data_IF_567874686507
#
_entry.id   IF_567874686507
#
_cell.length_a   1.000
_cell.length_b   1.000
_cell.length_c   1.000
_cell.angle_alpha   90.00
_cell.angle_beta   90.00
_cell.angle_gamma   90.00
#
_symmetry.space_group_name_H-M   'P 1'
#
loop_
_entity.id
_entity.type
_entity.pdbx_description
1 polymer ?
#
# COMPACT_ATOMS: atom_id res chain seq x y z
N UNK A 1 -2.03 -6.28 -53.82
CA UNK A 1 -2.50 -5.59 -52.81
C UNK A 1 -3.09 -6.62 -51.47
N UNK A 2 -2.64 -8.15 -51.41
CA UNK A 2 -3.16 -8.54 -49.91
C UNK A 2 -2.36 -8.85 -48.83
N UNK A 3 -0.77 -8.44 -49.06
CA UNK A 3 0.37 -8.36 -48.10
C UNK A 3 0.02 -7.77 -46.68
N UNK A 4 -0.39 -6.08 -47.16
CA UNK A 4 -0.10 -5.55 -46.07
C UNK A 4 -1.42 -5.50 -45.49
N UNK A 5 -2.62 -6.14 -45.54
CA UNK A 5 -3.75 -6.49 -44.25
C UNK A 5 -3.03 -7.48 -43.76
N UNK A 6 -2.50 -8.52 -43.73
CA UNK A 6 -2.06 -9.43 -43.50
C UNK A 6 -1.21 -9.02 -42.18
N UNK A 7 0.01 -7.99 -42.49
CA UNK A 7 0.75 -7.43 -41.24
C UNK A 7 0.06 -6.25 -40.84
N UNK A 8 -0.89 -5.76 -41.07
CA UNK A 8 -1.92 -5.25 -40.37
C UNK A 8 -2.28 -6.18 -39.00
N UNK A 9 -3.06 -6.87 -39.39
CA UNK A 9 -4.00 -8.04 -38.42
C UNK A 9 -2.92 -8.70 -37.48
N UNK A 10 -1.49 -8.65 -37.32
CA UNK A 10 -0.88 -9.15 -36.78
C UNK A 10 -0.26 -8.16 -35.53
N UNK A 11 0.18 -6.97 -36.16
CA UNK A 11 0.28 -6.03 -35.18
C UNK A 11 -1.07 -5.75 -33.98
N UNK A 12 -2.03 -5.72 -34.51
CA UNK A 12 -3.10 -5.71 -33.59
C UNK A 12 -3.19 -6.50 -32.23
N UNK A 13 -3.01 -7.82 -32.15
CA UNK A 13 -2.91 -9.02 -31.34
C UNK A 13 -1.38 -9.01 -30.82
N UNK A 14 -0.70 -8.50 -30.67
CA UNK A 14 0.52 -8.21 -30.03
C UNK A 14 0.59 -6.62 -28.66
N UNK A 15 -0.45 -6.08 -28.91
CA UNK A 15 -1.00 -5.33 -28.02
C UNK A 15 -1.83 -5.57 -26.84
N UNK A 16 -2.09 -6.84 -26.77
CA UNK A 16 -2.98 -7.44 -25.36
C UNK A 16 -2.18 -8.00 -24.47
N UNK A 17 -0.88 -7.92 -24.40
CA UNK A 17 0.04 -8.87 -23.44
C UNK A 17 0.13 -8.13 -22.51
N UNK A 18 0.02 -7.10 -21.74
CA UNK A 18 0.04 -6.10 -20.76
C UNK A 18 0.61 -7.25 -19.67
N UNK A 19 1.15 -7.95 -19.74
CA UNK A 19 2.06 -8.93 -18.42
C UNK A 19 2.41 -7.62 -17.55
N UNK A 20 2.02 -7.73 -16.27
CA UNK A 20 2.35 -6.88 -15.79
C UNK A 20 3.19 -8.20 -14.67
N UNK A 21 4.52 -7.70 -14.30
CA UNK A 21 5.47 -8.88 -13.84
C UNK A 21 5.06 -9.38 -12.13
N UNK A 22 4.74 -10.24 -12.18
CA UNK A 22 3.98 -10.83 -10.25
C UNK A 22 4.74 -9.98 -9.35
N UNK A 23 4.59 -9.42 -8.58
CA UNK A 23 5.55 -8.71 -7.51
C UNK A 23 5.63 -9.46 -6.26
N UNK A 24 6.28 -9.87 -5.48
CA UNK A 24 6.32 -10.98 -4.15
C UNK A 24 6.06 -10.19 -3.17
N UNK A 25 6.02 -8.73 -3.18
CA UNK A 25 5.62 -7.74 -2.16
C UNK A 25 5.17 -6.07 -3.09
N UNK A 26 3.74 -5.99 -2.76
CA UNK A 26 3.29 -5.12 -3.25
C UNK A 26 2.64 -4.29 -1.80
N UNK A 27 3.05 -2.75 -2.08
CA UNK A 27 2.89 -1.84 -1.17
C UNK A 27 1.76 -0.73 -1.76
N UNK A 28 0.05 -0.79 -1.26
CA UNK A 28 -0.99 0.46 -1.84
C UNK A 28 -1.02 1.38 -0.72
N UNK A 29 -0.44 2.42 -0.67
CA UNK A 29 -0.63 4.04 -0.23
C UNK A 29 -2.23 4.30 -0.20
N UNK A 30 -2.52 4.57 0.67
CA UNK A 30 -3.90 5.51 0.54
C UNK A 30 -3.90 6.50 1.87
N UNK A 31 -4.32 7.57 1.56
CA UNK A 31 -4.26 8.86 2.92
C UNK A 31 -5.69 9.53 2.33
N UNK A 32 -6.30 9.90 3.85
CA UNK A 32 -7.02 10.40 4.02
C UNK A 32 -7.25 11.75 4.65
N UNK A 33 -7.30 12.57 3.95
CA UNK A 33 -6.54 14.36 4.95
C UNK A 33 -7.87 15.18 5.04
N UNK A 34 -9.73 14.19 5.09
CA UNK A 34 -10.54 15.22 5.33
C UNK A 34 -11.57 13.97 4.85
N UNK A 35 -12.38 14.75 5.55
CA UNK A 35 -13.93 13.68 6.11
C UNK A 35 -15.03 13.92 5.38
N UNK A 36 -14.80 14.65 4.26
CA UNK A 36 -15.18 14.45 2.80
C UNK A 36 -14.65 13.65 1.47
N UNK A 37 -15.33 13.36 0.74
CA UNK A 37 -14.74 13.14 -0.49
C UNK A 37 -15.26 14.07 -1.76
N UNK A 38 -14.76 14.40 -2.51
CA UNK A 38 -15.41 14.80 -3.69
C UNK A 38 -16.24 14.25 -4.82
N UNK A 39 -17.29 13.57 -5.41
CA UNK A 39 -17.99 13.05 -6.43
C UNK A 39 -16.95 13.50 -8.12
N UNK A 40 -16.07 14.28 -7.89
CA UNK A 40 -14.78 14.59 -9.05
C UNK A 40 -13.87 13.44 -8.42
N UNK A 41 -13.60 13.48 -7.36
CA UNK A 41 -12.48 11.96 -6.81
C UNK A 41 -12.45 10.76 -7.45
N UNK A 42 -10.73 10.15 -7.51
CA UNK A 42 -11.08 8.58 -8.35
C UNK A 42 -12.07 7.95 -7.74
N UNK A 43 -13.09 6.84 -8.61
CA UNK A 43 -14.17 6.20 -8.04
C UNK A 43 -13.47 5.04 -7.13
N UNK A 44 -12.27 4.66 -7.06
CA UNK A 44 -11.34 3.62 -6.15
C UNK A 44 -11.31 4.40 -4.59
N UNK A 45 -11.14 6.02 -5.25
CA UNK A 45 -10.62 6.56 -3.73
C UNK A 45 -11.79 6.94 -2.97
N UNK A 46 -13.20 7.16 -3.69
CA UNK A 46 -14.31 7.01 -2.85
C UNK A 46 -14.74 5.41 -2.69
N UNK A 47 -14.67 4.29 -3.22
CA UNK A 47 -15.28 3.31 -2.32
C UNK A 47 -14.19 3.07 -1.36
N UNK A 48 -12.54 3.24 -1.04
CA UNK A 48 -12.06 3.30 -0.24
C UNK A 48 -12.85 4.15 1.04
N UNK A 49 -13.23 5.24 0.51
CA UNK A 49 -13.37 5.83 1.76
C UNK A 49 -14.69 5.64 2.56
N UNK A 50 -15.59 5.15 1.19
CA UNK A 50 -17.25 5.21 1.68
C UNK A 50 -17.12 3.61 2.62
N UNK A 51 -16.00 2.15 2.14
CA UNK A 51 -15.63 1.22 3.20
C UNK A 51 -15.30 1.57 4.32
N UNK A 52 -14.26 2.81 4.57
CA UNK A 52 -13.71 3.08 6.20
C UNK A 52 -15.00 3.97 6.39
N UNK A 53 -15.97 4.81 6.19
CA UNK A 53 -16.54 5.54 6.47
C UNK A 53 -17.73 5.11 6.96
N UNK A 54 -17.97 3.74 6.36
CA UNK A 54 -19.98 3.00 6.54
C UNK A 54 -20.15 3.25 7.90
N UNK A 55 -21.30 2.87 7.75
CA UNK A 55 -22.45 3.18 8.80
C UNK A 55 -22.58 4.21 9.43
N UNK A 56 -22.98 4.57 11.09
CA UNK A 56 -22.93 5.15 12.23
C UNK A 56 -21.61 5.13 12.82
N UNK A 57 -21.16 6.41 12.45
CA UNK A 57 -19.50 6.72 12.99
C UNK A 57 -19.88 8.03 13.34
N UNK A 58 -19.62 8.44 14.68
CA UNK A 58 -19.44 9.90 15.24
C UNK A 58 -18.33 10.18 14.49
N UNK A 59 -18.42 12.05 14.64
CA UNK A 59 -17.43 12.87 14.46
C UNK A 59 -15.69 12.69 15.12
N UNK A 60 -15.55 12.69 15.96
CA UNK A 60 -15.02 11.80 16.67
C UNK A 60 -13.88 10.75 15.96
N UNK A 61 -15.05 9.51 15.88
CA UNK A 61 -14.30 8.26 15.03
C UNK A 61 -13.93 8.56 13.63
N UNK A 62 -14.44 9.74 12.82
CA UNK A 62 -14.41 10.09 11.47
C UNK A 62 -12.78 10.95 11.61
N UNK A 63 -12.55 11.47 12.76
CA UNK A 63 -11.42 12.10 12.92
C UNK A 63 -10.07 10.91 13.32
N UNK A 64 -10.72 10.06 14.42
CA UNK A 64 -9.59 8.58 14.67
C UNK A 64 -9.09 7.83 12.76
N UNK A 65 -10.28 8.22 12.20
CA UNK A 65 -10.00 7.54 10.91
C UNK A 65 -9.25 8.09 9.78
N UNK A 66 -8.69 9.54 9.96
CA UNK A 66 -8.13 10.32 8.98
C UNK A 66 -6.23 9.84 9.10
N UNK A 67 -6.36 9.41 8.21
CA UNK A 67 -4.39 9.58 8.29
C UNK A 67 -3.94 8.64 7.33
N UNK A 68 -2.70 7.91 7.43
CA UNK A 68 -2.36 7.00 6.41
C UNK A 68 -2.40 5.96 6.29
N UNK A 69 -2.55 5.00 5.75
CA UNK A 69 -2.71 3.44 5.52
C UNK A 69 -1.90 2.61 4.43
N UNK A 70 -1.29 1.95 4.43
CA UNK A 70 -0.40 1.01 4.10
C UNK A 70 -0.88 -0.38 3.76
N UNK A 71 -1.81 -0.59 2.97
CA UNK A 71 -2.14 -2.06 2.10
C UNK A 71 -0.92 -3.03 2.20
N UNK A 72 -0.05 -3.87 2.65
CA UNK A 72 0.70 -4.40 1.65
C UNK A 72 0.67 -5.74 1.76
N UNK A 73 0.65 -6.14 0.55
CA UNK A 73 0.19 -7.97 -0.31
C UNK A 73 1.48 -8.34 -0.17
N UNK A 74 1.74 -9.69 -0.03
CA UNK A 74 2.62 -10.39 -0.14
C UNK A 74 2.01 -11.75 -0.61
N UNK A 75 3.23 -12.26 -2.02
CA UNK A 75 2.86 -13.70 -2.76
C UNK A 75 4.17 -14.37 -2.36
N UNK A 76 4.44 -15.02 -1.90
CA UNK A 76 6.13 -15.56 -1.54
C UNK A 76 5.80 -17.20 -1.65
N UNK A 77 5.45 -17.95 -2.92
CA UNK A 77 5.01 -19.66 -2.84
C UNK A 77 6.64 -20.36 -2.78
N UNK A 78 7.61 -19.78 -2.43
CA UNK A 78 8.84 -20.74 -2.39
C UNK A 78 9.15 -20.67 -0.78
N UNK A 79 8.24 -19.71 0.35
CA UNK A 79 8.28 -20.25 1.76
C UNK A 79 7.02 -20.31 2.43
N UNK A 80 7.60 -21.15 2.93
CA UNK A 80 6.09 -21.73 4.25
C UNK A 80 6.49 -21.55 5.44
N UNK A 81 7.99 -21.12 6.16
CA UNK A 81 8.41 -20.49 6.82
C UNK A 81 7.48 -19.34 7.82
N UNK A 82 7.52 -19.81 8.74
CA UNK A 82 7.61 -18.09 9.63
C UNK A 82 8.26 -16.76 9.44
N UNK A 83 7.18 -15.61 9.28
CA UNK A 83 8.09 -14.53 8.55
C UNK A 83 7.61 -13.18 9.63
N UNK A 84 8.04 -12.15 8.92
CA UNK A 84 7.55 -11.14 9.16
C UNK A 84 7.24 -10.04 8.17
N UNK A 85 6.38 -8.91 7.97
CA UNK A 85 6.32 -7.88 7.46
C UNK A 85 6.72 -6.81 7.92
N UNK A 86 7.78 -5.93 7.72
CA UNK A 86 8.21 -4.79 8.58
C UNK A 86 8.29 -3.42 7.69
N UNK A 87 7.22 -2.91 8.34
CA UNK A 87 6.69 -1.16 7.65
C UNK A 87 7.46 -0.03 8.80
N UNK A 88 8.79 0.43 7.60
CA UNK A 88 9.50 1.34 8.28
C UNK A 88 9.10 2.95 8.22
N UNK A 89 9.22 3.91 8.73
CA UNK A 89 8.46 4.98 7.70
C UNK A 89 9.53 6.11 8.95
N UNK A 90 9.76 7.58 7.92
CA UNK A 90 9.84 8.56 8.77
C UNK A 90 8.68 9.90 8.79
N UNK A 91 8.46 10.29 9.69
CA UNK A 91 6.95 11.59 9.96
C UNK A 91 8.19 13.05 10.27
N UNK A 92 7.05 13.60 9.55
CA UNK A 92 7.60 15.42 9.42
C UNK A 92 8.22 15.30 10.73
N UNK A 93 7.44 15.57 12.21
CA UNK A 93 7.41 15.53 13.36
C UNK A 93 8.63 15.08 13.85
N UNK A 94 9.29 14.03 13.68
CA UNK A 94 9.89 12.69 14.25
C UNK A 94 11.60 13.58 13.50
N UNK A 95 11.50 14.39 12.29
CA UNK A 95 12.75 14.48 11.77
C UNK A 95 13.11 13.10 10.88
N UNK A 96 14.59 13.01 10.97
CA UNK A 96 15.04 11.57 10.76
C UNK A 96 14.84 10.18 11.32
N UNK A 97 13.93 10.03 12.45
CA UNK A 97 14.12 9.02 13.08
C UNK A 97 12.95 8.45 12.78
N UNK A 98 13.38 6.99 12.00
CA UNK A 98 12.31 5.77 12.03
C UNK A 98 11.63 5.03 12.97
N UNK A 99 10.34 5.29 12.51
CA UNK A 99 9.62 4.10 13.19
C UNK A 99 9.12 3.51 12.48
N UNK A 100 8.76 2.26 13.53
CA UNK A 100 8.90 0.79 12.64
C UNK A 100 7.08 0.19 12.87
N UNK A 101 6.76 -0.78 12.50
CA UNK A 101 5.64 -1.49 12.84
C UNK A 101 5.78 -2.67 11.90
N UNK A 102 5.12 -4.02 12.84
CA UNK A 102 5.39 -5.26 12.63
C UNK A 102 4.07 -6.14 12.21
N UNK A 103 3.83 -6.69 11.37
CA UNK A 103 2.71 -8.06 11.11
C UNK A 103 3.74 -9.00 11.18
N UNK A 104 3.39 -9.94 11.93
CA UNK A 104 4.11 -11.39 11.77
C UNK A 104 3.11 -12.48 11.07
N UNK A 105 4.18 -13.29 10.08
CA UNK A 105 3.15 -14.08 8.87
C UNK A 105 3.50 -15.54 10.11
N UNK A 106 2.68 -15.90 10.31
CA UNK A 106 2.12 -17.86 10.49
C UNK A 106 3.12 -18.65 9.88
N UNK A 107 4.02 -19.68 10.39
CA UNK A 107 4.25 -20.85 9.33
C UNK A 107 3.18 -21.07 8.60
N UNK A 108 3.40 -21.49 7.18
CA UNK A 108 2.21 -22.35 6.25
C UNK A 108 1.87 -21.05 5.34
N UNK A 109 1.92 -19.85 5.69
CA UNK A 109 1.19 -18.62 5.21
C UNK A 109 2.49 -18.04 3.87
N UNK A 110 1.61 -18.35 2.43
CA UNK A 110 2.99 -18.02 1.54
C UNK A 110 2.40 -16.91 1.23
N UNK A 111 0.86 -16.43 0.89
CA UNK A 111 0.39 -14.76 0.52
C UNK A 111 -0.58 -14.70 1.53
N UNK A 112 -0.62 -13.17 1.75
CA UNK A 112 -1.18 -12.85 3.03
C UNK A 112 -1.63 -11.07 2.76
N UNK A 113 -1.98 -10.26 3.59
CA UNK A 113 -3.10 -8.94 3.48
C UNK A 113 -2.55 -8.39 4.63
N UNK A 114 -1.28 -7.45 5.06
CA UNK A 114 -1.73 -6.46 6.11
C UNK A 114 -1.77 -5.34 5.88
N UNK A 115 -2.71 -4.57 7.02
CA UNK A 115 -2.62 -3.30 7.11
C UNK A 115 -1.89 -2.43 8.14
N UNK A 116 -0.61 -1.20 7.89
CA UNK A 116 -0.17 -0.45 8.98
C UNK A 116 -1.06 1.04 8.57
N UNK A 117 -1.64 1.29 9.61
CA UNK A 117 -2.20 2.12 10.05
C UNK A 117 -1.53 3.26 10.83
N UNK A 118 -1.21 4.47 10.33
CA UNK A 118 -0.46 6.31 11.04
C UNK A 118 -1.93 6.75 11.13
N UNK A 119 -2.51 6.71 11.68
CA UNK A 119 -3.92 7.40 12.29
C UNK A 119 -4.50 7.61 13.74
N UNK A 120 -5.17 8.90 13.80
CA UNK A 120 -5.60 8.72 15.27
C UNK A 120 -4.47 9.95 15.57
N UNK A 121 -4.42 9.79 16.84
CA UNK A 121 -3.08 10.39 17.79
C UNK A 121 -1.93 10.67 17.06
N UNK A 122 -1.17 9.77 15.94
CA UNK A 122 -0.41 9.61 15.35
C UNK A 122 -0.47 10.60 14.46
N UNK A 123 -1.01 10.97 14.10
CA UNK A 123 -1.72 12.13 12.88
C UNK A 123 -2.14 13.30 13.07
N UNK A 124 -3.41 13.23 14.18
CA UNK A 124 -4.00 14.59 14.56
C UNK A 124 -3.72 15.54 15.45
N UNK A 125 -2.93 15.39 16.17
CA UNK A 125 -2.25 16.70 16.96
C UNK A 125 -1.09 17.23 15.97
N UNK A 126 -0.47 17.18 15.38
CA UNK A 126 0.34 17.40 14.48
C UNK A 126 0.18 17.88 12.84
N UNK A 127 -0.80 17.45 12.10
CA UNK A 127 -1.28 18.37 10.96
C UNK A 127 -0.21 17.95 10.04
N UNK A 128 0.44 18.90 9.22
CA UNK A 128 1.40 18.99 8.15
C UNK A 128 2.85 17.88 8.90
N UNK A 129 3.42 18.10 9.99
CA UNK A 129 4.04 17.32 10.86
C UNK A 129 3.58 15.79 10.69
N UNK A 130 2.38 15.78 10.86
CA UNK A 130 2.28 14.36 10.77
C UNK A 130 2.80 13.74 9.64
N UNK A 131 3.00 14.62 8.52
CA UNK A 131 3.00 13.44 7.00
C UNK A 131 3.88 12.43 7.29
N UNK A 132 3.64 11.63 6.51
CA UNK A 132 5.10 10.54 6.29
C UNK A 132 5.99 11.27 5.22
N UNK A 133 7.36 11.65 5.61
CA UNK A 133 8.09 12.01 4.57
C UNK A 133 8.63 10.88 3.56
N UNK A 134 8.92 9.68 4.23
CA UNK A 134 9.40 8.67 3.07
C UNK A 134 9.52 7.15 4.13
N UNK A 135 9.00 6.07 3.38
CA UNK A 135 8.95 4.83 3.87
C UNK A 135 9.20 3.80 3.25
N UNK A 136 9.46 2.79 3.81
CA UNK A 136 10.17 1.23 3.22
C UNK A 136 9.25 -0.15 4.04
N UNK A 137 9.00 -1.07 3.14
CA UNK A 137 8.65 -2.56 3.84
C UNK A 137 9.33 -2.96 3.23
N UNK A 138 9.60 -4.34 3.33
CA UNK A 138 10.11 -5.11 3.61
C UNK A 138 9.34 -6.71 3.97
N UNK A 139 9.82 -7.85 3.35
CA UNK A 139 9.40 -9.43 4.18
C UNK A 139 9.92 -9.77 4.14
N UNK A 140 10.34 -10.70 5.56
CA UNK A 140 11.68 -11.15 6.13
C UNK A 140 10.48 -12.77 5.81
N UNK A 141 11.44 -13.71 5.34
CA UNK A 141 11.27 -15.07 5.99
C UNK A 141 12.38 -15.92 6.71
N UNK A 142 11.80 -16.65 7.51
CA UNK A 142 13.16 -17.46 8.58
C UNK A 142 14.31 -16.39 8.69
N UNK A 143 14.46 -15.32 8.79
CA UNK A 143 15.16 -14.15 9.17
C UNK A 143 16.19 -13.63 8.10
N UNK A 144 15.43 -14.03 6.99
CA UNK A 144 16.29 -13.41 5.74
C UNK A 144 15.15 -12.17 5.01
N UNK A 145 15.91 -11.02 4.29
CA UNK A 145 15.05 -10.68 3.32
C UNK A 145 14.67 -10.96 2.34
N UNK A 146 13.41 -11.35 1.65
CA UNK A 146 12.96 -11.95 1.18
C UNK A 146 12.53 -10.49 -0.58
N UNK A 147 11.90 -9.73 0.23
CA UNK A 147 11.40 -8.52 -0.89
C UNK A 147 11.44 -7.14 -0.36
N UNK A 148 11.81 -6.19 -0.67
CA UNK A 148 11.10 -4.90 -0.34
C UNK A 148 10.94 -3.95 -1.35
N UNK A 149 9.96 -2.91 -1.01
CA UNK A 149 9.69 -1.71 -1.44
C UNK A 149 9.61 -0.38 -0.72
N UNK A 150 9.75 0.79 -1.37
CA UNK A 150 10.24 1.42 -0.63
C UNK A 150 9.67 3.06 -1.22
N UNK A 151 9.24 4.00 -0.73
CA UNK A 151 8.73 5.17 -1.39
C UNK A 151 10.36 5.94 -1.98
N UNK A 152 9.91 6.89 -3.31
CA UNK A 152 10.95 7.65 -3.77
C UNK A 152 12.29 8.41 -2.88
N UNK A 153 11.62 8.72 -2.09
CA UNK A 153 12.52 9.82 -0.82
C UNK A 153 12.60 9.06 0.16
N UNK A 154 12.99 7.24 0.07
CA UNK A 154 13.65 6.59 0.95
C UNK A 154 14.86 6.41 0.54
N UNK A 155 15.47 6.66 1.18
CA UNK A 155 17.83 6.53 1.58
C UNK A 155 18.00 5.94 2.93
#
# INVERSE_FOLDING_TARGET
MKLWQALALTISALSLFSCGTPQVLDVRPFHIRQVKVDDSDDPMIRGEFQRRFHGAISVEEQGQRMGYYYTVLWNDPSSTGAGEVVFEFQQGATGSRVKKMVHKIEPGETKGKAEFAIIGDDYRPKGEASAILAWRCKLYREGREVASRQSYLWQ
#
